data_IF_116899080004
#
_entry.id   IF_116899080004
#
_cell.length_a   1.000
_cell.length_b   1.000
_cell.length_c   1.000
_cell.angle_alpha   90.00
_cell.angle_beta   90.00
_cell.angle_gamma   90.00
#
_symmetry.space_group_name_H-M   'P 1'
#
loop_
_entity.id
_entity.type
_entity.pdbx_description
1 polymer ?
#
# COMPACT_ATOMS: atom_id res chain seq x y z
N UNK A 1 -15.31 3.23 17.73
CA UNK A 1 -15.21 4.78 17.41
C UNK A 1 -16.69 4.91 17.67
N UNK A 2 -17.63 4.47 17.27
CA UNK A 2 -18.68 5.20 17.67
C UNK A 2 -19.72 5.23 19.20
N UNK A 3 -18.75 4.34 19.70
CA UNK A 3 -18.67 4.94 20.97
C UNK A 3 -18.85 6.30 21.77
N UNK A 4 -17.88 6.53 21.27
CA UNK A 4 -17.19 8.38 21.73
C UNK A 4 -17.11 9.29 21.01
N UNK A 5 -17.73 9.04 20.00
CA UNK A 5 -18.30 9.96 19.03
C UNK A 5 -19.85 10.17 18.47
N UNK A 6 -20.36 11.21 18.56
CA UNK A 6 -22.22 11.67 17.60
C UNK A 6 -21.80 12.10 16.77
N UNK A 7 -20.78 12.58 16.39
CA UNK A 7 -20.48 13.15 14.94
C UNK A 7 -19.89 12.14 13.66
N UNK A 8 -19.57 12.44 12.36
CA UNK A 8 -18.88 11.95 11.15
C UNK A 8 -18.10 11.29 11.70
N UNK A 9 -17.35 10.39 11.29
CA UNK A 9 -16.55 9.14 11.24
C UNK A 9 -15.22 9.03 10.06
N UNK A 10 -14.21 9.61 10.03
CA UNK A 10 -13.40 9.27 8.70
C UNK A 10 -12.26 8.04 9.34
N UNK A 11 -11.90 7.24 7.90
CA UNK A 11 -11.31 6.06 8.08
C UNK A 11 -10.30 6.53 7.22
N UNK A 12 -9.12 6.69 6.98
CA UNK A 12 -8.65 6.21 5.84
C UNK A 12 -7.38 4.57 6.29
N UNK A 13 -7.23 3.78 5.37
CA UNK A 13 -7.23 2.38 5.33
C UNK A 13 -6.65 1.81 4.01
N UNK A 14 -5.91 0.70 4.07
CA UNK A 14 -5.94 0.10 2.88
C UNK A 14 -6.98 -0.99 2.19
N UNK A 15 -7.52 -0.99 0.94
CA UNK A 15 -8.54 -2.32 1.26
C UNK A 15 -7.38 -3.48 0.61
N UNK A 16 -7.82 -4.54 1.69
CA UNK A 16 -6.92 -5.74 1.48
C UNK A 16 -7.06 -6.66 0.33
N UNK A 17 -8.30 -6.14 -0.56
CA UNK A 17 -8.24 -7.06 -1.86
C UNK A 17 -7.46 -6.62 -3.07
N UNK A 18 -7.16 -5.43 -2.77
CA UNK A 18 -6.69 -4.79 -3.29
C UNK A 18 -4.83 -4.29 -3.44
N UNK A 19 -4.52 -4.60 -2.12
CA UNK A 19 -2.96 -4.81 -1.90
C UNK A 19 -2.08 -5.41 -2.78
N UNK A 20 -3.02 -6.93 -2.74
CA UNK A 20 -1.89 -7.90 -4.28
C UNK A 20 -1.43 -7.44 -5.32
N UNK A 21 -2.44 -6.30 -5.97
CA UNK A 21 -2.30 -5.96 -7.24
C UNK A 21 -1.48 -4.86 -7.52
N UNK A 22 -0.67 -4.55 -6.58
CA UNK A 22 0.19 -3.53 -6.67
C UNK A 22 1.80 -4.65 -7.32
N UNK A 23 2.43 -3.32 -7.80
CA UNK A 23 3.34 -4.50 -8.64
C UNK A 23 4.81 -5.08 -7.97
N UNK A 24 4.68 -4.31 -6.76
CA UNK A 24 5.45 -5.16 -5.50
C UNK A 24 5.47 -5.85 -5.21
N UNK A 25 4.09 -7.00 -5.61
CA UNK A 25 3.72 -8.14 -5.41
C UNK A 25 4.85 -9.30 -6.33
N UNK A 26 4.85 -8.89 -7.47
CA UNK A 26 6.17 -9.72 -8.27
C UNK A 26 7.10 -9.89 -7.55
N UNK A 27 7.56 -8.86 -6.67
CA UNK A 27 8.78 -9.49 -6.10
C UNK A 27 9.01 -9.68 -4.75
N UNK A 28 7.83 -9.22 -3.81
CA UNK A 28 7.85 -9.11 -2.24
C UNK A 28 6.58 -9.73 -1.78
N UNK A 29 5.95 -10.75 -2.62
CA UNK A 29 4.56 -11.35 -2.43
C UNK A 29 4.54 -11.44 -0.82
N UNK A 30 5.19 -11.76 0.18
CA UNK A 30 5.14 -12.00 1.45
C UNK A 30 4.18 -11.01 2.16
N UNK A 31 5.91 -9.55 1.81
CA UNK A 31 4.91 -8.73 2.32
C UNK A 31 3.79 -8.16 2.06
N UNK A 32 3.38 -8.56 0.93
CA UNK A 32 2.01 -7.41 0.65
C UNK A 32 0.84 -8.69 0.81
N UNK A 33 1.25 -9.95 1.17
CA UNK A 33 0.29 -10.70 1.66
C UNK A 33 0.25 -10.42 3.54
N UNK A 34 1.34 -10.15 3.84
CA UNK A 34 1.16 -9.94 5.56
C UNK A 34 0.61 -8.64 5.60
N UNK A 35 0.67 -7.47 4.50
CA UNK A 35 0.27 -6.28 4.95
C UNK A 35 -1.36 -6.50 4.65
N UNK A 36 -2.05 -7.14 3.51
CA UNK A 36 -3.57 -7.34 3.25
C UNK A 36 -4.21 -8.51 4.32
N UNK A 37 -3.03 -8.80 5.38
CA UNK A 37 -3.84 -10.02 6.35
C UNK A 37 -4.12 -8.77 7.88
N UNK A 38 -3.30 -7.55 7.72
CA UNK A 38 -3.33 -6.88 8.65
C UNK A 38 -4.45 -5.70 8.92
N UNK A 39 -5.19 -6.23 7.92
CA UNK A 39 -6.01 -4.82 6.96
C UNK A 39 -7.42 -5.37 7.15
N UNK A 40 -8.33 -4.79 8.20
CA UNK A 40 -9.78 -5.45 8.21
C UNK A 40 -10.24 -5.35 7.04
N UNK A 41 -11.42 -5.82 6.20
CA UNK A 41 -12.21 -5.76 5.11
C UNK A 41 -12.71 -4.58 5.14
N UNK A 42 -13.08 -4.06 4.35
CA UNK A 42 -13.53 -2.54 4.09
C UNK A 42 -15.17 -2.71 4.54
N UNK A 43 -15.94 -3.83 4.34
CA UNK A 43 -17.32 -4.49 4.93
C UNK A 43 -17.33 -4.39 6.06
N UNK A 44 -16.15 -5.02 6.89
CA UNK A 44 -16.70 -4.93 8.46
C UNK A 44 -15.94 -3.38 9.00
N UNK A 45 -15.36 -2.55 7.84
CA UNK A 45 -15.00 -1.51 8.65
C UNK A 45 -16.81 -0.92 8.82
N UNK A 46 -17.36 -0.98 7.70
CA UNK A 46 -18.53 -0.06 6.75
C UNK A 46 -19.51 -0.54 8.08
N UNK A 47 -20.14 -1.89 7.91
CA UNK A 47 -20.99 -2.24 9.15
C UNK A 47 -20.12 -1.70 10.51
N UNK A 48 -19.29 -1.70 10.99
CA UNK A 48 -18.85 -1.89 12.36
C UNK A 48 -18.89 0.09 12.71
N UNK A 49 -18.79 0.71 11.40
CA UNK A 49 -18.94 1.87 12.00
C UNK A 49 -20.72 2.48 11.92
N UNK A 50 -21.38 1.91 10.89
CA UNK A 50 -23.06 1.88 11.02
C UNK A 50 -23.37 2.79 10.38
N UNK A 51 -25.02 3.55 10.42
CA UNK A 51 -24.49 4.41 9.71
C UNK A 51 -25.04 4.48 8.16
N UNK A 52 -24.84 6.10 7.78
CA UNK A 52 -24.61 5.92 5.78
C UNK A 52 -23.15 6.15 5.84
N UNK A 53 -22.92 5.33 4.66
CA UNK A 53 -20.97 4.96 4.75
C UNK A 53 -20.48 5.26 3.33
N UNK A 54 -19.55 5.81 3.32
CA UNK A 54 -19.29 5.81 1.45
C UNK A 54 -18.09 5.59 1.86
N UNK A 55 -17.14 4.74 0.63
CA UNK A 55 -16.03 4.09 0.42
C UNK A 55 -15.68 5.15 -0.92
N UNK A 56 -14.92 6.00 -0.59
CA UNK A 56 -13.89 6.18 -2.00
C UNK A 56 -12.34 6.08 -2.18
N UNK A 57 -11.96 6.13 -3.12
CA UNK A 57 -10.03 5.49 -3.20
C UNK A 57 -9.86 7.04 -3.01
N UNK A 58 -8.46 6.70 -2.59
CA UNK A 58 -7.33 7.65 -2.22
C UNK A 58 -6.51 7.85 -3.16
N UNK A 59 -6.32 8.64 -4.95
CA UNK A 59 -4.96 8.75 -5.14
C UNK A 59 -4.23 8.45 -4.22
N UNK A 60 -2.50 8.46 -4.34
CA UNK A 60 -1.69 8.40 -4.02
C UNK A 60 -0.71 9.20 -4.90
N UNK A 61 -0.26 10.44 -4.31
CA UNK A 61 0.97 11.41 -5.29
C UNK A 61 1.93 10.85 -5.32
N UNK A 62 2.70 11.22 -7.00
CA UNK A 62 4.27 10.46 -7.01
C UNK A 62 5.16 11.20 -6.07
N UNK A 63 4.92 12.46 -5.36
CA UNK A 63 5.59 13.08 -4.53
C UNK A 63 5.31 12.79 -3.17
N UNK A 64 4.78 11.62 -2.60
CA UNK A 64 4.31 11.42 -1.43
C UNK A 64 5.37 10.95 -0.45
N UNK A 65 5.65 11.89 0.55
CA UNK A 65 6.37 11.45 1.87
C UNK A 65 5.72 11.06 3.05
N UNK A 66 5.02 10.34 2.84
CA UNK A 66 4.88 9.09 3.88
C UNK A 66 4.62 8.01 3.72
N UNK A 67 5.59 7.03 4.10
CA UNK A 67 6.43 5.60 4.01
C UNK A 67 5.49 4.61 3.73
N UNK A 68 4.71 4.04 2.91
CA UNK A 68 3.87 2.58 2.83
C UNK A 68 4.62 2.23 1.33
N UNK A 69 4.23 0.82 0.97
CA UNK A 69 4.54 0.36 -0.06
C UNK A 69 3.76 1.31 -1.47
N UNK A 70 2.68 1.75 -1.50
CA UNK A 70 2.17 2.46 -2.72
C UNK A 70 2.48 3.64 -2.92
N UNK A 71 3.66 4.24 -1.88
CA UNK A 71 3.76 5.60 -1.66
C UNK A 71 4.80 5.62 -3.20
N UNK A 72 5.76 4.59 -3.39
CA UNK A 72 7.00 4.35 -3.89
C UNK A 72 6.48 3.60 -5.74
N UNK A 73 5.22 4.22 -6.04
CA UNK A 73 4.66 3.47 -6.89
C UNK A 73 5.59 4.02 -8.34
N UNK A 74 6.00 5.00 -8.57
CA UNK A 74 6.81 5.78 -9.25
C UNK A 74 8.05 5.72 -8.95
N UNK A 75 8.61 5.08 -8.27
CA UNK A 75 10.15 5.42 -7.34
C UNK A 75 10.28 4.15 -6.86
N UNK A 76 10.78 3.12 -7.89
CA UNK A 76 11.17 1.33 -7.32
C UNK A 76 12.37 1.33 -6.17
N UNK A 77 13.30 2.60 -6.39
CA UNK A 77 14.74 2.83 -5.98
C UNK A 77 14.37 2.57 -4.53
N UNK A 78 13.49 3.31 -4.44
CA UNK A 78 13.51 3.96 -2.65
C UNK A 78 13.21 2.31 -2.19
N UNK A 79 12.75 1.36 -2.47
CA UNK A 79 12.46 0.43 -1.94
C UNK A 79 14.08 -0.59 -1.98
N UNK A 80 15.35 -0.44 -2.17
CA UNK A 80 16.47 -0.67 -2.19
C UNK A 80 16.64 -0.03 -0.95
N UNK A 81 16.31 1.60 -0.40
CA UNK A 81 16.83 1.47 0.65
C UNK A 81 16.09 1.10 2.14
N UNK A 82 17.02 0.50 2.91
CA UNK A 82 16.57 -0.34 4.24
C UNK A 82 15.27 0.92 5.00
N UNK A 83 15.75 2.44 5.02
CA UNK A 83 15.16 3.25 5.78
C UNK A 83 13.70 3.29 4.96
N UNK A 84 13.47 3.27 4.42
CA UNK A 84 12.04 3.34 3.59
C UNK A 84 11.44 2.27 3.65
N UNK A 85 12.31 0.84 3.76
CA UNK A 85 11.14 -0.64 4.14
C UNK A 85 11.16 -0.71 5.81
N UNK A 86 12.08 -0.35 6.67
CA UNK A 86 11.09 0.10 8.03
C UNK A 86 9.95 1.17 7.80
N UNK A 87 9.44 2.13 7.11
CA UNK A 87 8.28 2.67 7.38
C UNK A 87 7.20 1.77 6.79
N UNK A 88 7.42 0.81 6.27
CA UNK A 88 6.64 0.15 5.54
C UNK A 88 6.32 -1.47 6.91
N UNK A 89 5.68 -1.35 7.75
CA UNK A 89 5.75 -1.92 8.92
C UNK A 89 5.45 -3.44 8.57
N UNK A 90 4.87 -4.08 7.38
CA UNK A 90 4.88 -5.32 6.44
C UNK A 90 6.82 -5.71 6.51
N UNK A 91 7.23 -5.32 6.30
CA UNK A 91 8.73 -5.82 5.90
C UNK A 91 9.42 -6.26 7.62
N UNK A 92 8.96 -5.63 8.27
CA UNK A 92 9.40 -6.13 10.00
C UNK A 92 8.81 -7.32 9.87
N UNK A 93 7.59 -7.88 9.06
CA UNK A 93 7.33 -9.37 9.42
C UNK A 93 8.18 -10.61 8.46
N UNK A 94 8.82 -10.02 7.79
CA UNK A 94 9.53 -11.05 6.85
C UNK A 94 10.88 -11.24 7.09
N UNK A 95 11.47 -12.53 6.94
CA UNK A 95 12.85 -12.67 7.69
C UNK A 95 14.08 -11.84 6.46
N UNK A 96 14.92 -11.57 7.27
CA UNK A 96 16.31 -10.89 6.92
C UNK A 96 16.91 -11.10 5.61
N UNK A 97 16.93 -12.83 5.34
CA UNK A 97 17.57 -13.37 4.13
C UNK A 97 16.48 -13.23 3.07
N UNK A 98 15.24 -13.33 3.55
CA UNK A 98 13.91 -13.54 2.41
C UNK A 98 13.85 -11.80 1.78
N UNK A 99 13.72 -11.18 2.95
CA UNK A 99 14.08 -9.67 2.45
C UNK A 99 15.27 -9.08 1.53
N UNK A 100 16.12 -9.64 1.42
CA UNK A 100 17.26 -9.02 0.83
C UNK A 100 17.26 -9.90 -0.80
N UNK A 101 16.90 -11.13 -0.61
CA UNK A 101 16.77 -12.08 -1.94
C UNK A 101 15.37 -11.16 -2.82
N UNK A 102 14.68 -10.38 -2.22
CA UNK A 102 13.35 -9.67 -2.85
C UNK A 102 14.15 -8.55 -3.30
N UNK A 103 14.83 -7.69 -2.40
CA UNK A 103 15.65 -6.72 -3.08
C UNK A 103 16.65 -6.62 -3.81
N UNK A 104 17.42 -7.75 -4.09
CA UNK A 104 18.05 -7.99 -4.59
C UNK A 104 17.26 -8.31 -6.34
N UNK A 105 16.61 -9.17 -6.51
CA UNK A 105 15.69 -9.31 -8.13
C UNK A 105 14.85 -7.84 -8.37
N UNK A 106 14.80 -7.18 -7.33
CA UNK A 106 14.15 -5.62 -7.71
C UNK A 106 15.47 -5.00 -8.05
N UNK A 107 16.70 -5.14 -7.70
CA UNK A 107 17.87 -4.61 -8.26
C UNK A 107 18.56 -4.93 -9.33
N UNK A 108 18.13 -6.24 -9.62
CA UNK A 108 18.71 -6.52 -11.27
C UNK A 108 17.65 -6.22 -11.93
N UNK A 109 16.15 -6.05 -12.04
CA UNK A 109 15.23 -6.03 -12.91
C UNK A 109 15.54 -4.23 -13.00
N UNK A 110 15.56 -3.62 -12.50
CA UNK A 110 16.07 -2.23 -11.99
C UNK A 110 17.39 -2.09 -13.15
N UNK A 111 18.35 -2.34 -12.62
CA UNK A 111 19.85 -2.35 -13.86
C UNK A 111 19.76 -3.16 -14.83
N UNK A 112 19.19 -3.93 -15.29
CA UNK A 112 18.07 -4.38 -16.48
C UNK A 112 17.67 -3.56 -17.53
N UNK A 113 16.83 -2.66 -16.57
CA UNK A 113 15.56 -2.09 -17.54
C UNK A 113 14.33 -3.15 -17.60
N UNK A 114 14.34 -4.26 -16.89
CA UNK A 114 13.08 -5.01 -16.99
C UNK A 114 11.88 -4.70 -16.31
N UNK A 115 11.76 -3.76 -15.18
CA UNK A 115 11.45 -2.92 -14.25
C UNK A 115 10.70 -2.44 -15.12
N UNK A 116 11.37 -1.27 -16.05
CA UNK A 116 10.86 -0.25 -16.58
C UNK A 116 10.14 -0.41 -17.91
N UNK A 117 10.88 -2.10 -18.48
CA UNK A 117 9.84 -2.53 -19.09
C UNK A 117 8.51 -2.70 -19.11
N UNK A 118 8.29 -3.49 -17.74
CA UNK A 118 6.73 -4.02 -17.23
C UNK A 118 6.14 -2.62 -16.78
N UNK A 119 6.68 -2.06 -16.31
CA UNK A 119 6.13 -0.75 -14.88
C UNK A 119 6.38 0.45 -15.54
N UNK A 120 7.44 1.20 -16.50
CA UNK A 120 7.75 2.31 -16.76
C UNK A 120 7.24 3.44 -16.88
N UNK A 121 6.01 3.05 -17.50
CA UNK A 121 4.67 3.83 -17.64
C UNK A 121 4.61 4.46 -16.32
N UNK A 122 4.34 3.98 -14.83
CA UNK A 122 3.81 4.81 -13.84
C UNK A 122 5.03 5.06 -13.09
N UNK A 123 6.12 5.98 -13.65
CA UNK A 123 6.90 6.68 -13.50
C UNK A 123 6.50 8.71 -13.77
N UNK A 124 5.67 8.23 -15.05
CA UNK A 124 5.00 9.73 -15.72
C UNK A 124 3.44 9.87 -15.24
N UNK A 125 3.12 8.90 -14.15
CA UNK A 125 2.25 9.14 -13.77
C UNK A 125 1.77 9.91 -12.28
N UNK A 126 0.85 10.92 -12.31
CA UNK A 126 1.28 11.82 -11.09
C UNK A 126 0.38 11.49 -10.00
N UNK A 127 -0.41 10.34 -9.94
CA UNK A 127 -1.05 9.67 -8.85
C UNK A 127 -1.28 8.66 -9.43
N UNK A 128 -1.38 7.30 -8.24
CA UNK A 128 -1.70 6.21 -8.54
C UNK A 128 -3.51 6.07 -7.70
N UNK A 129 -4.10 5.19 -8.10
CA UNK A 129 -5.17 5.08 -7.37
C UNK A 129 -5.23 3.20 -7.51
N UNK A 130 -4.11 3.08 -6.15
CA UNK A 130 -4.14 1.87 -5.25
C UNK A 130 -5.24 1.02 -4.47
N UNK A 131 -5.23 0.71 -3.56
CA UNK A 131 -5.65 0.14 -2.54
C UNK A 131 -5.79 1.16 -1.33
N UNK A 132 -5.25 2.00 -1.42
CA UNK A 132 -5.46 3.32 -0.10
C UNK A 132 -6.95 3.67 -0.31
N UNK A 133 -8.06 3.59 0.65
CA UNK A 133 -9.59 4.01 0.15
C UNK A 133 -9.81 5.08 1.62
N UNK A 134 -11.24 5.85 1.75
CA UNK A 134 -11.39 6.75 2.54
C UNK A 134 -12.98 6.08 2.68
N UNK A 135 -12.80 5.87 4.32
CA UNK A 135 -14.25 5.95 4.34
C UNK A 135 -15.27 6.35 5.49
N UNK A 136 -15.74 7.40 5.24
CA UNK A 136 -16.82 8.17 5.60
C UNK A 136 -18.03 7.33 5.99
N UNK A 137 -18.75 7.64 7.64
CA UNK A 137 -19.73 7.86 8.25
C UNK A 137 -20.33 8.51 8.46
N UNK A 138 -21.64 8.55 8.41
CA UNK A 138 -22.41 9.85 8.97
C UNK A 138 -23.28 8.95 9.89
N UNK A 139 -24.12 9.74 11.09
CA UNK A 139 -24.99 9.15 11.74
C UNK A 139 -26.58 8.86 11.22
#
# INVERSE_FOLDING_TARGET
MRRVTRGPVAVLTCDPDLVREFWLYDYAPLVLDTEARRYPAVEDITRALGGRTTVEPVPVPADCSDGFNEAYYARPERLLDPGARQACSAWSFVEADVAERYTDRLRRDLDSGAWDERHGALRGQPSLVGSLVLIRAVP
#
